data_IF_745745810642
#
_entry.id   IF_745745810642
#
_cell.length_a   1.000
_cell.length_b   1.000
_cell.length_c   1.000
_cell.angle_alpha   90.00
_cell.angle_beta   90.00
_cell.angle_gamma   90.00
#
_symmetry.space_group_name_H-M   'P 1'
#
loop_
_entity.id
_entity.type
_entity.pdbx_description
1 polymer ?
#
# COMPACT_ATOMS: atom_id res chain seq x y z
N UNK A 1 14.19 -6.59 -5.85
CA UNK A 1 12.81 -5.64 -5.73
C UNK A 1 13.52 -4.33 -4.95
N UNK A 2 12.39 -2.80 -5.91
CA UNK A 2 12.67 -1.98 -5.82
C UNK A 2 11.59 -1.34 -4.88
N UNK A 3 11.61 -0.86 -3.45
CA UNK A 3 10.78 -0.44 -2.32
C UNK A 3 10.50 0.77 -2.83
N UNK A 4 11.84 1.69 -3.12
CA UNK A 4 11.48 3.23 -2.70
C UNK A 4 12.87 3.60 -3.08
N UNK A 5 12.81 4.97 -3.67
CA UNK A 5 13.50 5.35 -4.50
C UNK A 5 13.29 7.09 -4.28
N UNK A 6 15.06 7.43 -4.09
CA UNK A 6 15.14 8.54 -3.56
C UNK A 6 16.15 9.33 -4.42
N UNK A 7 15.82 10.07 -5.30
CA UNK A 7 16.92 10.94 -6.44
C UNK A 7 15.98 12.76 -6.61
N UNK A 8 17.02 12.80 -7.93
CA UNK A 8 16.76 13.91 -8.71
C UNK A 8 15.23 13.54 -9.66
N UNK A 9 14.93 14.16 -9.53
CA UNK A 9 13.53 14.55 -10.75
C UNK A 9 14.08 14.91 -11.99
N UNK A 10 14.85 13.93 -13.25
CA UNK A 10 15.10 14.79 -14.23
C UNK A 10 13.76 15.07 -15.15
N UNK A 11 12.88 14.18 -15.17
CA UNK A 11 11.78 14.63 -16.39
C UNK A 11 10.48 14.20 -15.72
N UNK A 12 9.15 14.63 -16.16
CA UNK A 12 8.14 14.80 -15.74
C UNK A 12 6.53 14.56 -16.62
N UNK A 13 6.21 13.55 -17.13
CA UNK A 13 4.82 13.74 -17.95
C UNK A 13 3.72 12.82 -17.31
N UNK A 14 2.50 13.45 -18.08
CA UNK A 14 1.43 12.39 -17.07
C UNK A 14 1.69 10.70 -17.30
N UNK A 15 1.49 10.33 -16.34
CA UNK A 15 2.12 8.79 -16.37
C UNK A 15 3.21 8.17 -16.27
N UNK A 16 4.37 9.58 -16.44
CA UNK A 16 6.01 9.00 -16.11
C UNK A 16 6.56 9.68 -15.47
N UNK A 17 7.62 9.44 -14.78
CA UNK A 17 8.68 10.38 -14.54
C UNK A 17 10.35 9.25 -14.42
N UNK A 18 10.97 10.15 -14.72
CA UNK A 18 12.32 9.67 -14.51
C UNK A 18 13.36 10.47 -13.52
N UNK A 19 13.69 9.34 -12.67
CA UNK A 19 14.09 9.79 -11.24
C UNK A 19 15.17 9.47 -11.49
N UNK A 20 16.63 9.93 -11.08
CA UNK A 20 18.02 9.63 -11.31
C UNK A 20 18.36 9.48 -9.81
N UNK A 21 18.85 8.81 -9.47
CA UNK A 21 19.94 7.73 -8.05
C UNK A 21 20.90 7.59 -8.72
N UNK A 22 22.28 7.88 -8.06
CA UNK A 22 23.71 7.31 -7.92
C UNK A 22 23.97 7.10 -9.76
N UNK A 23 23.42 8.33 -10.73
CA UNK A 23 23.95 8.40 -11.93
C UNK A 23 23.29 6.99 -13.15
N UNK A 24 22.48 7.06 -11.82
CA UNK A 24 21.66 6.16 -12.99
C UNK A 24 19.44 6.32 -12.84
N UNK A 25 19.26 6.76 -14.36
CA UNK A 25 17.72 6.79 -14.18
C UNK A 25 16.63 6.04 -14.25
N UNK A 26 15.82 5.71 -13.45
CA UNK A 26 14.54 5.35 -13.35
C UNK A 26 13.45 5.50 -14.02
N UNK A 27 12.95 4.75 -14.62
CA UNK A 27 11.55 4.98 -15.76
C UNK A 27 10.50 4.87 -14.69
N UNK A 28 9.95 5.35 -13.98
CA UNK A 28 8.43 5.21 -13.11
C UNK A 28 7.26 5.72 -13.74
N UNK A 29 6.02 4.97 -14.02
CA UNK A 29 5.12 4.78 -14.25
C UNK A 29 4.44 5.63 -12.84
N UNK A 30 3.56 6.35 -13.20
CA UNK A 30 3.13 7.14 -12.18
C UNK A 30 1.65 8.10 -12.33
N UNK A 31 0.51 7.63 -11.41
CA UNK A 31 -0.90 8.49 -11.65
C UNK A 31 -0.88 9.71 -11.76
N UNK A 32 -2.11 10.20 -12.25
CA UNK A 32 -2.09 11.94 -12.38
C UNK A 32 -2.32 12.68 -11.02
N UNK A 33 -2.85 12.13 -10.13
CA UNK A 33 -2.45 13.07 -8.86
C UNK A 33 -1.27 12.75 -8.93
N UNK A 34 -0.40 11.87 -8.94
CA UNK A 34 1.27 12.20 -8.32
C UNK A 34 2.09 12.83 -9.28
N UNK A 35 1.96 12.54 -10.49
CA UNK A 35 2.32 14.01 -11.64
C UNK A 35 2.08 15.19 -11.09
N UNK A 36 0.69 15.94 -10.85
CA UNK A 36 0.16 17.00 -10.76
C UNK A 36 0.93 17.37 -9.03
N UNK A 37 1.37 16.28 -8.10
CA UNK A 37 1.95 16.86 -6.83
C UNK A 37 3.56 16.96 -6.63
N UNK A 38 3.89 16.02 -7.99
CA UNK A 38 5.69 15.88 -7.81
C UNK A 38 5.71 17.82 -8.26
N UNK A 39 7.34 18.31 -7.88
CA UNK A 39 8.13 18.56 -7.90
C UNK A 39 8.34 19.44 -9.19
N UNK A 40 9.36 21.11 -9.39
CA UNK A 40 9.93 21.15 -10.55
C UNK A 40 10.94 20.12 -10.71
N UNK A 41 11.12 19.91 -12.21
CA UNK A 41 12.36 19.28 -12.34
C UNK A 41 13.79 19.72 -12.28
N UNK A 42 14.60 18.88 -11.68
CA UNK A 42 15.56 19.27 -11.01
C UNK A 42 15.89 19.35 -9.32
N UNK A 43 14.35 18.89 -9.10
CA UNK A 43 13.94 19.00 -7.95
C UNK A 43 14.59 17.42 -6.92
N UNK A 44 14.48 17.23 -5.75
CA UNK A 44 14.89 15.90 -5.29
C UNK A 44 13.10 15.26 -4.92
N UNK A 45 13.39 14.11 -4.60
CA UNK A 45 12.01 13.66 -4.65
C UNK A 45 12.12 12.43 -4.23
N UNK A 46 11.11 11.75 -3.64
CA UNK A 46 11.09 10.48 -3.18
C UNK A 46 9.80 9.30 -3.11
N UNK A 47 9.90 8.37 -4.08
CA UNK A 47 8.71 7.80 -4.38
C UNK A 47 8.50 6.13 -3.41
N UNK A 48 7.44 6.09 -3.16
CA UNK A 48 7.32 4.41 -2.89
C UNK A 48 6.98 3.85 -4.11
N UNK A 49 7.91 2.48 -4.30
CA UNK A 49 7.72 1.70 -5.39
C UNK A 49 7.06 0.70 -5.30
N UNK A 50 6.28 0.34 -6.27
CA UNK A 50 6.06 -0.89 -6.70
C UNK A 50 6.72 -1.99 -7.54
N UNK A 51 7.48 -2.67 -7.69
CA UNK A 51 8.45 -3.55 -8.41
C UNK A 51 7.17 -4.44 -9.20
N UNK A 52 6.95 -4.48 -10.34
CA UNK A 52 6.41 -5.66 -11.22
C UNK A 52 7.48 -6.08 -12.38
N UNK A 53 7.92 -7.74 -11.70
CA UNK A 53 8.38 -8.08 -12.99
C UNK A 53 7.86 -9.32 -13.67
N UNK A 54 8.11 -9.31 -14.96
CA UNK A 54 7.29 -10.08 -15.95
C UNK A 54 8.84 -11.11 -16.56
N UNK A 55 8.72 -11.98 -17.13
CA UNK A 55 9.78 -12.76 -18.10
C UNK A 55 10.71 -11.62 -18.78
N UNK A 56 9.86 -11.02 -19.58
CA UNK A 56 9.82 -10.23 -20.91
C UNK A 56 10.37 -8.66 -20.41
N UNK A 57 9.86 -8.09 -18.71
CA UNK A 57 9.76 -6.65 -18.52
C UNK A 57 9.99 -6.48 -17.18
N UNK A 58 10.84 -5.78 -16.65
CA UNK A 58 10.53 -5.16 -15.57
C UNK A 58 10.33 -3.48 -15.15
N UNK A 59 8.87 -3.56 -14.82
CA UNK A 59 8.27 -2.22 -14.55
C UNK A 59 8.14 -1.58 -13.75
N UNK A 60 8.54 -0.47 -13.03
CA UNK A 60 8.27 0.43 -11.57
C UNK A 60 6.81 1.36 -11.66
N UNK A 61 6.32 1.40 -10.82
CA UNK A 61 5.43 1.89 -10.57
C UNK A 61 5.46 2.81 -9.17
N UNK A 62 5.24 4.20 -9.23
CA UNK A 62 5.59 5.02 -8.14
C UNK A 62 4.39 5.75 -7.76
N UNK A 63 4.45 6.00 -6.29
CA UNK A 63 3.35 6.81 -5.52
C UNK A 63 4.57 8.04 -4.21
N UNK A 64 3.54 9.33 -4.76
CA UNK A 64 4.47 9.87 -3.25
C UNK A 64 3.71 9.69 -1.65
N UNK A 65 2.51 8.72 -1.72
CA UNK A 65 1.91 8.43 -0.61
C UNK A 65 1.98 7.03 -0.77
N UNK A 66 2.16 6.32 0.52
CA UNK A 66 2.24 5.03 0.62
C UNK A 66 0.64 4.44 0.74
N UNK A 67 -0.22 5.06 1.02
CA UNK A 67 -1.97 4.43 0.90
C UNK A 67 -1.82 4.38 -0.35
N UNK A 68 -1.42 5.42 -1.44
CA UNK A 68 -1.97 4.63 -2.62
C UNK A 68 -1.50 3.79 -3.24
N UNK A 69 0.29 2.95 -2.82
CA UNK A 69 0.85 2.03 -3.47
C UNK A 69 0.43 1.08 -2.45
N UNK A 70 -0.33 1.05 -1.45
CA UNK A 70 -1.10 -0.11 -0.77
C UNK A 70 -1.74 -0.34 -1.28
N UNK A 71 -3.07 0.32 -2.07
CA UNK A 71 -4.48 0.36 -2.76
C UNK A 71 -3.60 -0.14 -4.27
N UNK A 72 -2.81 0.58 -4.69
CA UNK A 72 -2.49 -0.54 -6.14
C UNK A 72 -1.86 -1.44 -5.58
N UNK A 73 -1.31 -1.82 -4.99
CA UNK A 73 -1.10 -3.62 -4.93
C UNK A 73 -2.65 -4.23 -4.13
N UNK A 74 -3.42 -3.48 -3.76
CA UNK A 74 -4.78 -4.32 -3.60
C UNK A 74 -5.43 -4.69 -5.03
N UNK A 75 -5.25 -3.18 -5.87
CA UNK A 75 -6.41 -3.38 -7.21
C UNK A 75 -5.71 -4.65 -7.71
N UNK A 76 -4.25 -5.01 -7.94
CA UNK A 76 -3.55 -5.61 -8.66
C UNK A 76 -3.89 -7.03 -8.33
N UNK A 77 -4.18 -7.51 -7.26
CA UNK A 77 -5.03 -8.74 -6.89
C UNK A 77 -6.13 -9.06 -7.55
N UNK A 78 -7.21 -7.98 -7.91
CA UNK A 78 -8.50 -8.48 -8.66
C UNK A 78 -8.28 -9.09 -9.68
N UNK A 79 -9.07 -9.92 -10.09
CA UNK A 79 -9.14 -11.33 -11.59
C UNK A 79 -9.18 -9.84 -12.15
N UNK A 80 -8.69 -9.77 -13.46
CA UNK A 80 -9.10 -8.62 -14.19
C UNK A 80 -8.43 -7.11 -14.21
N UNK A 81 -7.75 -7.07 -13.18
CA UNK A 81 -6.92 -5.62 -13.06
C UNK A 81 -5.49 -5.90 -12.97
N UNK A 82 -4.68 -5.81 -14.41
CA UNK A 82 -3.56 -5.56 -14.27
C UNK A 82 -2.78 -4.44 -13.79
N UNK A 83 -1.61 -4.01 -13.56
CA UNK A 83 -0.81 -2.60 -12.96
C UNK A 83 -1.38 -1.68 -13.92
N UNK A 84 -1.07 -1.84 -15.58
CA UNK A 84 -1.89 -0.06 -16.06
C UNK A 84 -3.02 0.15 -16.23
N UNK A 85 -4.04 -0.82 -15.84
CA UNK A 85 -5.55 -0.65 -15.12
C UNK A 85 -5.70 0.26 -13.82
N UNK A 86 -4.71 -0.74 -13.15
CA UNK A 86 -4.87 -0.16 -11.67
C UNK A 86 -4.13 1.38 -11.45
N UNK A 87 -3.30 1.69 -12.17
CA UNK A 87 -2.79 3.29 -12.75
C UNK A 87 -4.17 4.02 -13.17
N UNK A 88 -4.49 3.64 -14.27
CA UNK A 88 -6.59 4.55 -14.82
C UNK A 88 -7.24 4.79 -13.78
N UNK A 89 -6.98 3.48 -12.92
CA UNK A 89 -8.14 3.23 -11.92
C UNK A 89 -7.44 4.82 -11.02
N UNK A 90 -6.37 4.57 -10.45
CA UNK A 90 -5.98 5.71 -9.15
C UNK A 90 -5.66 6.84 -10.04
N UNK A 91 -5.63 7.34 -11.41
CA UNK A 91 -5.44 8.19 -11.90
C UNK A 91 -6.94 9.16 -12.04
N UNK A 92 -8.17 8.42 -12.27
CA UNK A 92 -9.47 8.34 -12.73
C UNK A 92 -10.15 8.89 -11.07
N UNK A 93 -9.86 8.30 -10.28
CA UNK A 93 -10.84 8.43 -8.80
C UNK A 93 -9.46 8.90 -7.81
N UNK A 94 -9.63 10.04 -6.56
CA UNK A 94 -8.94 9.39 -5.07
C UNK A 94 -8.93 8.15 -4.59
N UNK A 95 -7.94 7.97 -3.85
CA UNK A 95 -8.11 6.91 -3.43
C UNK A 95 -8.93 6.59 -2.07
N UNK A 96 -9.23 7.37 -1.45
CA UNK A 96 -10.59 7.51 -0.41
C UNK A 96 -11.81 7.34 -1.17
N UNK A 97 -12.24 8.11 -2.15
CA UNK A 97 -13.51 8.04 -2.85
C UNK A 97 -13.41 6.34 -3.42
N UNK A 98 -12.24 5.84 -4.32
CA UNK A 98 -12.54 4.36 -4.09
C UNK A 98 -13.21 3.31 -3.23
N UNK A 99 -12.15 3.66 -2.04
CA UNK A 99 -12.63 2.55 -1.11
C UNK A 99 -13.76 3.08 -0.44
N UNK A 100 -14.80 4.07 -0.54
CA UNK A 100 -15.80 4.42 -0.24
C UNK A 100 -16.50 3.70 -1.10
N UNK A 101 -16.46 3.47 -2.49
CA UNK A 101 -17.00 3.24 -3.68
C UNK A 101 -17.32 1.83 -3.24
N UNK A 102 -16.36 1.33 -3.03
CA UNK A 102 -16.00 0.10 -3.12
C UNK A 102 -16.80 -0.85 -1.89
N UNK A 103 -16.61 -0.10 -0.53
CA UNK A 103 -17.42 -0.61 0.79
C UNK A 103 -18.75 -0.25 0.58
N UNK A 104 -19.03 0.57 -0.13
CA UNK A 104 -20.80 1.04 -0.24
C UNK A 104 -21.43 0.33 -1.61
N UNK A 105 -20.50 -0.87 -2.52
CA UNK A 105 -21.20 -1.03 -3.71
C UNK A 105 -21.15 0.10 -4.60
N UNK A 106 -20.85 1.15 -4.96
CA UNK A 106 -21.12 1.99 -5.97
C UNK A 106 -20.58 1.85 -6.98
N UNK A 107 -21.25 0.97 -8.16
CA UNK A 107 -20.74 0.21 -9.38
C UNK A 107 -20.98 1.25 -10.38
N UNK A 108 -22.16 2.07 -9.79
CA UNK A 108 -22.20 3.24 -10.60
C UNK A 108 -21.11 4.44 -10.76
N UNK A 109 -20.10 4.73 -9.65
CA UNK A 109 -19.15 5.13 -9.35
C UNK A 109 -17.98 4.60 -10.14
N UNK A 110 -17.80 3.79 -9.77
CA UNK A 110 -16.42 2.63 -10.29
C UNK A 110 -16.41 2.40 -11.80
N UNK A 111 -17.86 2.46 -12.37
CA UNK A 111 -17.82 2.15 -13.93
C UNK A 111 -17.76 2.90 -14.58
N UNK A 112 -17.54 4.63 -14.06
CA UNK A 112 -16.70 5.77 -14.67
C UNK A 112 -15.35 5.50 -14.81
N UNK A 113 -14.84 4.76 -14.30
CA UNK A 113 -13.46 5.10 -14.73
C UNK A 113 -13.23 4.12 -16.11
N UNK A 114 -12.59 4.51 -16.85
CA UNK A 114 -12.43 4.07 -18.17
C UNK A 114 -11.41 2.71 -18.07
N UNK A 115 -12.21 1.60 -18.56
CA UNK A 115 -11.45 0.44 -18.57
C UNK A 115 -12.28 -0.74 -17.13
N UNK A 116 -12.70 -0.31 -16.73
CA UNK A 116 -13.71 -0.60 -15.29
C UNK A 116 -14.86 -0.96 -16.03
N UNK A 117 -15.67 -1.75 -16.42
CA UNK A 117 -17.17 -2.72 -16.65
C UNK A 117 -17.58 -2.88 -15.54
N UNK A 118 -18.96 -3.38 -15.27
CA UNK A 118 -19.88 -3.97 -14.53
C UNK A 118 -19.06 -5.10 -13.73
N UNK A 119 -18.89 -6.27 -14.39
CA UNK A 119 -18.22 -7.45 -13.95
C UNK A 119 -16.60 -7.34 -13.26
N UNK A 120 -15.75 -6.01 -13.68
CA UNK A 120 -15.07 -6.06 -12.97
C UNK A 120 -15.40 -5.37 -11.72
N UNK A 121 -16.08 -3.90 -11.66
CA UNK A 121 -16.73 -3.55 -10.26
C UNK A 121 -17.04 -4.23 -9.38
N UNK A 122 -17.99 -5.17 -9.88
CA UNK A 122 -18.54 -6.18 -8.88
C UNK A 122 -17.35 -6.71 -8.31
N UNK A 123 -16.51 -7.25 -9.18
CA UNK A 123 -15.13 -7.78 -8.57
C UNK A 123 -14.81 -7.60 -7.64
N UNK A 124 -14.34 -5.90 -7.87
CA UNK A 124 -13.46 -5.00 -7.26
C UNK A 124 -13.97 -5.05 -5.57
N UNK A 125 -15.37 -4.87 -5.62
CA UNK A 125 -16.41 -5.06 -4.33
C UNK A 125 -16.18 -6.10 -3.58
N UNK A 126 -16.31 -7.26 -4.41
CA UNK A 126 -16.33 -8.43 -3.59
C UNK A 126 -15.05 -8.83 -2.83
N UNK A 127 -14.08 -8.63 -3.70
CA UNK A 127 -12.67 -8.96 -3.55
C UNK A 127 -11.77 -8.52 -2.51
N UNK A 128 -12.07 -7.00 -2.68
CA UNK A 128 -11.61 -5.86 -1.86
C UNK A 128 -12.06 -5.31 -0.98
N UNK A 129 -13.10 -5.52 -0.71
CA UNK A 129 -13.81 -5.39 0.65
C UNK A 129 -12.96 -5.51 1.72
N UNK A 130 -12.99 -6.77 2.57
CA UNK A 130 -12.82 -7.04 3.42
C UNK A 130 -11.32 -6.98 3.37
N UNK A 131 -10.36 -6.62 2.51
CA UNK A 131 -9.28 -6.47 2.44
C UNK A 131 -9.09 -4.80 2.64
N UNK A 132 -9.64 -3.95 2.63
CA UNK A 132 -9.92 -2.66 2.47
C UNK A 132 -10.32 -2.12 4.25
N UNK A 133 -11.11 -3.51 5.08
CA UNK A 133 -11.21 -2.54 6.36
C UNK A 133 -9.76 -2.00 6.84
N UNK A 134 -10.28 -0.80 7.60
CA UNK A 134 -9.49 0.04 7.85
C UNK A 134 -8.35 0.90 7.68
N UNK A 135 -8.84 0.74 6.13
CA UNK A 135 -7.73 1.50 4.87
C UNK A 135 -8.45 3.01 5.19
N UNK A 136 -7.74 3.86 4.74
CA UNK A 136 -7.72 5.44 5.17
C UNK A 136 -8.86 6.31 6.27
N UNK A 137 -9.16 5.01 7.20
CA UNK A 137 -9.21 5.55 8.75
C UNK A 137 -8.12 5.68 9.06
N UNK A 138 -8.53 7.13 10.19
CA UNK A 138 -7.11 7.58 10.76
C UNK A 138 -6.86 6.92 11.12
N UNK A 139 -5.55 6.24 11.66
CA UNK A 139 -5.47 4.87 12.57
C UNK A 139 -5.80 5.50 13.74
N UNK A 140 -6.66 5.30 14.28
CA UNK A 140 -7.17 5.59 15.76
C UNK A 140 -5.93 4.92 16.56
N UNK A 141 -4.90 5.95 16.67
CA UNK A 141 -3.52 5.76 17.53
C UNK A 141 -4.39 5.12 18.62
N UNK A 142 -4.24 3.30 18.31
CA UNK A 142 -3.65 2.31 19.85
C UNK A 142 -2.68 3.10 19.46
N UNK A 143 -1.77 3.39 20.80
CA UNK A 143 -0.55 4.31 20.64
C UNK A 143 0.25 2.89 21.36
N UNK A 144 0.43 1.67 20.52
CA UNK A 144 1.01 0.92 20.51
C UNK A 144 3.07 1.45 20.17
N UNK A 145 3.67 1.04 21.02
CA UNK A 145 4.89 1.97 20.98
C UNK A 145 5.82 1.16 19.90
N UNK A 146 7.02 1.49 19.63
CA UNK A 146 7.25 1.48 18.24
C UNK A 146 7.91 0.08 18.44
N UNK A 147 8.00 -0.39 19.36
CA UNK A 147 8.50 -2.01 20.00
C UNK A 147 7.13 -2.90 19.61
N UNK A 148 5.91 -2.47 20.39
CA UNK A 148 4.82 -3.15 20.15
C UNK A 148 4.62 -3.41 18.25
N UNK A 149 4.46 -2.76 17.94
CA UNK A 149 4.10 -2.35 16.73
C UNK A 149 5.29 -3.56 15.69
N UNK A 150 6.36 -3.35 15.75
CA UNK A 150 7.46 -4.05 15.88
C UNK A 150 7.20 -6.00 16.08
N UNK A 151 6.76 -6.12 17.26
CA UNK A 151 6.62 -7.50 17.86
C UNK A 151 5.42 -7.36 16.96
N UNK A 152 4.30 -6.95 16.83
CA UNK A 152 2.76 -7.24 16.29
C UNK A 152 2.92 -7.83 14.73
N UNK A 153 3.94 -7.20 14.09
CA UNK A 153 4.54 -7.42 12.36
C UNK A 153 5.57 -8.59 12.57
N UNK A 154 6.23 -8.82 13.23
CA UNK A 154 6.83 -10.07 13.46
C UNK A 154 6.13 -11.09 13.64
N UNK A 155 5.15 -10.88 14.17
CA UNK A 155 3.99 -12.32 14.59
C UNK A 155 3.40 -12.66 13.68
N UNK A 156 2.77 -11.41 12.57
CA UNK A 156 2.17 -11.58 11.52
C UNK A 156 2.80 -11.79 10.54
N UNK A 157 3.74 -11.68 10.61
CA UNK A 157 5.06 -12.41 9.27
C UNK A 157 5.17 -13.70 9.64
N UNK A 158 5.19 -14.39 10.75
CA UNK A 158 5.11 -15.67 11.05
C UNK A 158 3.87 -16.38 10.91
N UNK A 159 2.53 -15.89 10.69
CA UNK A 159 1.31 -16.45 9.51
C UNK A 159 0.16 -16.23 10.41
N UNK A 160 0.37 -15.46 12.05
CA UNK A 160 -0.40 -15.23 12.98
C UNK A 160 -1.28 -14.27 12.23
N UNK A 161 -2.68 -14.02 12.21
CA UNK A 161 -3.79 -13.03 12.32
C UNK A 161 -3.28 -11.52 13.17
N UNK A 162 -3.35 -10.68 12.37
CA UNK A 162 -3.01 -9.27 13.25
C UNK A 162 -3.66 -9.35 14.64
N UNK A 163 -5.27 -9.44 14.52
CA UNK A 163 -6.33 -9.20 15.46
C UNK A 163 -5.89 -10.18 16.89
N UNK A 164 -4.82 -11.41 16.28
CA UNK A 164 -4.60 -12.22 17.46
C UNK A 164 -3.54 -11.78 17.57
N UNK A 165 -2.62 -11.44 17.62
CA UNK A 165 -1.02 -11.07 17.76
C UNK A 165 -1.64 -9.63 18.43
N UNK A 166 -2.13 -8.86 18.14
CA UNK A 166 -2.30 -7.53 18.99
C UNK A 166 -2.98 -7.87 20.25
N UNK A 167 -3.88 -8.55 20.65
CA UNK A 167 -4.30 -9.41 22.04
C UNK A 167 -3.27 -10.14 22.63
N UNK A 168 -2.48 -10.66 21.97
CA UNK A 168 -1.09 -11.31 22.85
C UNK A 168 -0.45 -10.36 22.94
N UNK A 169 0.63 -9.58 22.19
CA UNK A 169 1.08 -8.44 22.30
C UNK A 169 0.88 -7.52 23.76
N UNK A 170 -0.78 -6.96 23.96
CA UNK A 170 -1.53 -6.24 24.51
C UNK A 170 -1.14 -7.24 26.13
N UNK A 171 -1.04 -8.30 26.48
CA UNK A 171 -1.28 -8.96 27.77
C UNK A 171 0.20 -9.14 28.06
N UNK A 172 1.13 -9.84 26.88
CA UNK A 172 2.74 -9.56 27.01
C UNK A 172 3.13 -8.47 27.52
N UNK A 173 2.87 -7.40 26.97
CA UNK A 173 3.15 -6.02 27.33
C UNK A 173 2.84 -5.53 29.34
N UNK A 174 1.61 -5.95 29.70
CA UNK A 174 1.38 -5.82 30.95
C UNK A 174 2.00 -7.03 31.96
N UNK A 175 2.57 -8.33 31.13
CA UNK A 175 3.56 -8.62 32.06
C UNK A 175 4.96 -8.63 31.70
N UNK A 176 5.67 -8.28 30.66
CA UNK A 176 7.18 -7.94 30.51
C UNK A 176 7.71 -6.05 30.69
N UNK A 177 6.61 -5.65 30.29
CA UNK A 177 6.96 -4.02 30.71
C UNK A 177 6.80 -3.31 28.86
N UNK A 178 7.18 -2.26 28.38
CA UNK A 178 6.75 -1.80 26.95
C UNK A 178 8.22 -1.75 26.20
N UNK A 179 8.95 -1.93 26.44
CA UNK A 179 10.38 -1.64 26.02
C UNK A 179 11.36 -2.46 25.74
N UNK A 180 11.18 -3.71 25.89
CA UNK A 180 12.10 -5.01 25.42
C UNK A 180 10.99 -5.79 24.48
N UNK A 181 11.86 -6.13 23.31
CA UNK A 181 11.35 -6.68 22.17
C UNK A 181 11.19 -8.14 22.40
N UNK A 182 12.33 -8.75 22.52
CA UNK A 182 12.63 -10.06 22.84
C UNK A 182 11.56 -10.75 24.16
N UNK A 183 11.94 -10.01 25.09
CA UNK A 183 10.30 -10.03 25.81
C UNK A 183 9.24 -10.40 25.86
N UNK A 184 8.31 -9.10 25.31
CA UNK A 184 7.19 -9.12 24.45
C UNK A 184 7.23 -9.93 23.69
N UNK A 185 8.14 -9.96 22.14
CA UNK A 185 7.70 -11.28 21.07
C UNK A 185 7.44 -12.61 21.85
N UNK A 186 8.67 -13.43 23.51
CA UNK A 186 8.51 -14.29 23.85
C UNK A 186 7.25 -14.60 24.40
N UNK A 187 6.92 -13.65 25.14
CA UNK A 187 5.48 -14.12 25.96
C UNK A 187 4.60 -13.72 24.98
N UNK A 188 4.69 -13.42 24.21
CA UNK A 188 3.00 -12.84 22.74
C UNK A 188 3.57 -14.59 22.14
N UNK A 189 4.16 -15.00 21.91
CA UNK A 189 4.46 -16.09 20.96
C UNK A 189 4.05 -17.50 21.84
N UNK A 190 4.53 -17.44 23.14
CA UNK A 190 4.17 -18.68 24.07
C UNK A 190 2.55 -18.45 24.45
N UNK A 191 2.23 -17.20 24.10
CA UNK A 191 0.36 -17.05 24.56
C UNK A 191 -0.33 -17.73 23.18
N UNK A 192 0.13 -17.24 21.93
CA UNK A 192 -0.58 -17.73 20.64
C UNK A 192 -0.09 -19.48 20.32
N UNK A 193 0.48 -19.96 20.81
CA UNK A 193 1.59 -21.21 20.67
C UNK A 193 0.71 -22.17 21.75
N UNK A 194 -0.63 -22.22 22.40
CA UNK A 194 -1.61 -23.30 23.02
C UNK A 194 -2.51 -22.87 22.43
#
# INVERSE_FOLDING_TARGET
MIAHLRGRLISKHPNQAIVEAGGVGYDVTITIPTFSELPATGSEVALHIHTHVREDALALYGFLRAEEKQLFEKLITVSGIGPSLAIKTLSGMAAADMVGAIRSNDFARLTKIPGIGRKTAERMCVELRDKLEGFGAPQAVVTHSAVEEDVISALTNLGYQRAAAEKAVERAVQAAGRENFDAIFRAALGALSK
#
